data_IF_729583913482
#
_entry.id   IF_729583913482
#
_cell.length_a   1.000
_cell.length_b   1.000
_cell.length_c   1.000
_cell.angle_alpha   90.00
_cell.angle_beta   90.00
_cell.angle_gamma   90.00
#
_symmetry.space_group_name_H-M   'P 1'
#
loop_
_entity.id
_entity.type
_entity.pdbx_description
1 polymer ?
#
# COMPACT_ATOMS: atom_id res chain seq x y z
N UNK A 1 -13.44 -17.39 -14.64
CA UNK A 1 -13.22 -16.42 -13.35
C UNK A 1 -12.99 -16.96 -12.43
N UNK A 2 -11.46 -16.39 -11.72
CA UNK A 2 -10.67 -17.01 -10.28
C UNK A 2 -11.00 -15.91 -9.61
N UNK A 3 -12.13 -15.78 -8.71
CA UNK A 3 -12.15 -15.08 -7.69
C UNK A 3 -12.56 -15.77 -6.49
N UNK A 4 -11.19 -16.28 -5.65
CA UNK A 4 -11.31 -16.55 -4.33
C UNK A 4 -10.17 -16.80 -3.50
N UNK A 5 -9.32 -16.48 -3.63
CA UNK A 5 -8.13 -16.97 -2.41
C UNK A 5 -7.05 -15.77 -2.68
N UNK A 6 -6.96 -14.38 -2.08
CA UNK A 6 -5.51 -13.28 -1.22
C UNK A 6 -4.52 -14.40 -1.21
N UNK A 7 -3.96 -14.21 -2.63
CA UNK A 7 -2.79 -15.22 -2.41
C UNK A 7 -1.85 -14.26 -1.97
N UNK A 8 -0.94 -14.68 -1.16
CA UNK A 8 0.78 -14.08 -0.91
C UNK A 8 1.12 -13.51 -1.88
N UNK A 9 0.85 -13.53 -3.16
CA UNK A 9 1.29 -12.40 -4.93
C UNK A 9 0.53 -11.93 -4.47
N UNK A 10 -0.95 -12.06 -4.18
CA UNK A 10 -1.82 -10.49 -4.41
C UNK A 10 -1.65 -9.50 -3.40
N UNK A 11 -1.06 -10.25 -2.26
CA UNK A 11 -1.20 -9.27 -0.95
C UNK A 11 0.41 -8.20 -1.67
N UNK A 12 1.75 -9.20 -1.93
CA UNK A 12 2.71 -8.29 -2.05
C UNK A 12 2.22 -7.51 -3.82
N UNK A 13 1.77 -7.85 -4.60
CA UNK A 13 1.48 -6.76 -5.04
C UNK A 13 0.87 -5.69 -5.01
N UNK A 14 -0.40 -5.64 -3.90
CA UNK A 14 -0.91 -4.02 -3.47
C UNK A 14 0.19 -3.49 -2.38
N UNK A 15 1.02 -4.00 -2.13
CA UNK A 15 2.35 -3.25 -1.16
C UNK A 15 2.90 -2.68 -2.14
N UNK A 16 3.54 -3.63 -3.62
CA UNK A 16 4.04 -3.10 -4.21
C UNK A 16 3.80 -1.63 -5.16
N UNK A 17 2.59 -1.80 -5.39
CA UNK A 17 1.82 -0.76 -5.53
C UNK A 17 1.31 0.72 -5.31
N UNK A 18 1.84 0.37 -4.15
CA UNK A 18 1.63 2.08 -2.90
C UNK A 18 3.41 2.73 -3.04
N UNK A 19 3.81 4.03 -3.55
CA UNK A 19 5.44 3.90 -3.22
C UNK A 19 5.46 5.05 -2.23
N UNK A 20 6.55 4.82 -1.32
CA UNK A 20 6.36 5.90 -0.60
C UNK A 20 8.05 6.94 -1.22
N UNK A 21 7.83 7.97 -1.09
CA UNK A 21 8.81 8.17 -1.83
C UNK A 21 9.63 9.80 -0.61
N UNK A 22 10.80 9.63 -0.61
CA UNK A 22 11.41 11.11 0.32
C UNK A 22 11.58 12.24 -1.08
N UNK A 23 11.23 13.03 -0.63
CA UNK A 23 11.38 14.17 -1.33
C UNK A 23 11.45 15.38 -0.36
N UNK A 24 12.89 16.25 -0.71
CA UNK A 24 13.54 17.55 0.60
C UNK A 24 13.34 16.39 1.94
N UNK A 25 13.27 15.55 1.97
CA UNK A 25 13.50 15.27 3.51
C UNK A 25 12.12 14.77 4.29
N UNK A 26 10.97 15.31 3.41
CA UNK A 26 9.66 15.16 3.76
C UNK A 26 9.22 13.65 2.62
N UNK A 27 8.60 12.99 3.76
CA UNK A 27 8.21 11.38 3.38
C UNK A 27 6.92 11.63 2.64
N UNK A 28 6.83 10.81 1.57
CA UNK A 28 5.05 10.95 0.61
C UNK A 28 5.20 9.94 -0.10
N UNK A 29 3.83 9.49 -0.02
CA UNK A 29 3.19 8.59 -0.70
C UNK A 29 2.79 9.01 -2.27
N UNK A 30 3.85 8.99 -3.31
CA UNK A 30 2.86 9.78 -4.53
C UNK A 30 2.07 9.57 -4.97
N UNK A 31 2.13 8.09 -5.06
CA UNK A 31 0.69 7.36 -5.92
C UNK A 31 -0.43 6.65 -5.58
N UNK A 32 -0.85 7.85 -4.11
CA UNK A 32 -2.03 7.20 -3.40
C UNK A 32 -3.42 7.83 -3.75
N UNK A 33 -3.83 6.77 -4.77
CA UNK A 33 -4.87 6.78 -5.78
C UNK A 33 -6.44 6.29 -4.69
N UNK A 34 -7.67 7.06 -4.39
CA UNK A 34 -8.43 6.24 -3.79
C UNK A 34 -8.63 5.08 -3.65
N UNK A 35 -8.31 3.43 -4.63
CA UNK A 35 -8.44 2.68 -4.82
C UNK A 35 -7.89 2.04 -4.26
N UNK A 36 -6.29 2.23 -4.28
CA UNK A 36 -4.89 2.37 -3.16
C UNK A 36 -5.38 2.90 -1.89
N UNK A 37 -5.61 3.85 -1.51
CA UNK A 37 -6.25 4.15 0.21
C UNK A 37 -7.41 2.96 0.87
N UNK A 38 -7.97 2.59 -0.25
CA UNK A 38 -9.14 1.84 0.21
C UNK A 38 -8.47 0.57 0.34
N UNK A 39 -7.81 -0.01 -0.44
CA UNK A 39 -6.82 -1.35 -0.32
C UNK A 39 -5.86 -0.89 0.91
N UNK A 40 -5.27 -0.38 1.28
CA UNK A 40 -4.25 0.37 2.20
C UNK A 40 -5.71 -0.25 3.61
N UNK A 41 -7.00 0.04 3.52
CA UNK A 41 -7.45 0.07 5.14
C UNK A 41 -7.43 -1.92 5.68
N UNK A 42 -7.57 -2.48 4.34
CA UNK A 42 -7.44 -4.16 4.55
C UNK A 42 -6.27 -4.49 5.20
N UNK A 43 -5.20 -3.71 4.88
CA UNK A 43 -3.63 -4.29 5.45
C UNK A 43 -3.69 -3.83 7.47
N UNK A 44 -3.21 -5.02 8.30
CA UNK A 44 -2.79 -5.23 9.61
C UNK A 44 -2.08 -3.23 9.68
N UNK A 45 -2.35 -3.29 10.54
CA UNK A 45 -2.07 -2.09 11.06
C UNK A 45 -0.16 -1.30 11.37
N UNK A 46 0.52 -2.71 11.40
CA UNK A 46 2.20 -2.81 11.07
C UNK A 46 2.02 -2.88 9.63
N UNK A 47 1.58 -2.77 8.80
CA UNK A 47 1.94 -2.79 7.59
C UNK A 47 2.11 -1.24 6.74
N UNK A 48 0.66 -0.65 7.75
CA UNK A 48 0.71 0.72 7.10
C UNK A 48 1.56 1.81 8.07
N UNK A 49 2.40 1.31 9.01
CA UNK A 49 3.39 2.56 9.17
C UNK A 49 4.23 2.50 8.42
N UNK A 50 5.23 1.68 7.39
CA UNK A 50 5.56 1.90 6.06
C UNK A 50 5.19 3.06 5.07
N UNK A 51 3.57 3.58 5.48
CA UNK A 51 3.03 4.59 4.50
C UNK A 51 2.92 5.74 5.54
N UNK A 52 2.56 5.46 6.39
CA UNK A 52 2.15 6.74 7.59
C UNK A 52 3.50 7.69 8.55
N UNK A 53 4.13 6.59 8.55
CA UNK A 53 5.23 7.64 9.18
C UNK A 53 6.27 7.72 7.65
N UNK A 54 6.11 8.12 6.83
CA UNK A 54 6.46 9.05 5.66
C UNK A 54 5.80 10.65 6.03
#
# INVERSE_FOLDING_TARGET
MRWRRSTLRWIFQCFQAVHGLVIEGVAQVVNLTAERQWILKFFPTVCRVYYVTA
#
